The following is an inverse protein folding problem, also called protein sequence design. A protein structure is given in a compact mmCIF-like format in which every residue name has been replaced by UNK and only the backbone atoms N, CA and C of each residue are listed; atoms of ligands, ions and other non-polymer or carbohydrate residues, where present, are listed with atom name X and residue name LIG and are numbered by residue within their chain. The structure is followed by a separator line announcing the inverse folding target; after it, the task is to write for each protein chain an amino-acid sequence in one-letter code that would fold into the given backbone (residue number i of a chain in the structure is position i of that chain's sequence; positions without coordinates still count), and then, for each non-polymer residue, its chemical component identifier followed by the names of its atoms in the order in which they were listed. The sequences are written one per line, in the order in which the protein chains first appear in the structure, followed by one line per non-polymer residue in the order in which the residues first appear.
data_IF_541487699050
#
_entry.id   IF_541487699050
#
_cell.length_a   1.000
_cell.length_b   1.000
_cell.length_c   1.000
_cell.angle_alpha   90.00
_cell.angle_beta   90.00
_cell.angle_gamma   90.00
#
_symmetry.space_group_name_H-M   'P 1'
#
loop_
_entity.id
_entity.type
_entity.pdbx_description
1 polymer ?
#
# COMPACT_ATOMS: atom_id res chain seq x y z
N UNK A 1 5.71 33.85 -49.47
CA UNK A 1 4.68 33.09 -48.48
C UNK A 1 6.28 32.48 -48.67
N UNK A 2 6.80 31.87 -47.53
CA UNK A 2 7.75 30.64 -46.91
C UNK A 2 7.57 29.30 -47.03
N UNK A 3 7.82 28.39 -46.63
CA UNK A 3 7.23 27.15 -46.66
C UNK A 3 8.08 26.89 -44.90
N UNK A 4 7.24 26.42 -44.07
CA UNK A 4 7.83 25.78 -43.15
C UNK A 4 8.84 24.50 -43.06
N UNK A 5 9.93 23.70 -43.23
CA UNK A 5 10.48 22.36 -42.95
C UNK A 5 9.06 21.13 -41.97
N UNK A 6 8.96 20.04 -42.35
CA UNK A 6 8.12 19.23 -41.78
C UNK A 6 9.20 18.58 -40.53
N UNK A 7 8.16 17.86 -39.86
CA UNK A 7 8.99 17.44 -38.34
C UNK A 7 8.48 16.16 -39.09
N UNK A 8 9.69 15.23 -39.19
CA UNK A 8 9.89 13.59 -39.31
C UNK A 8 10.10 12.77 -37.95
N UNK A 9 9.38 12.08 -37.53
CA UNK A 9 9.46 11.43 -36.48
C UNK A 9 9.61 10.24 -36.89
N UNK A 10 11.22 9.66 -36.31
CA UNK A 10 12.20 8.70 -36.69
C UNK A 10 11.82 7.91 -35.37
N UNK A 11 11.15 6.59 -35.07
CA UNK A 11 10.71 5.81 -34.40
C UNK A 11 11.87 4.46 -34.39
N UNK A 12 13.46 5.12 -34.01
CA UNK A 12 14.39 3.73 -34.30
C UNK A 12 14.06 2.90 -32.82
N UNK A 13 13.04 1.93 -32.94
CA UNK A 13 13.63 0.55 -31.98
C UNK A 13 15.03 -0.06 -32.43
N UNK A 14 16.00 0.02 -31.73
CA UNK A 14 17.20 -1.12 -32.04
C UNK A 14 17.21 -2.32 -31.96
N UNK A 15 17.20 -3.05 -32.30
CA UNK A 15 17.59 -5.01 -32.33
C UNK A 15 18.63 -5.11 -31.59
N UNK A 16 19.01 -5.50 -30.48
CA UNK A 16 20.15 -5.98 -30.59
C UNK A 16 20.19 -7.38 -30.11
N UNK A 17 20.63 -8.34 -31.41
CA UNK A 17 20.77 -9.56 -30.62
C UNK A 17 22.37 -10.25 -31.04
N UNK A 18 22.52 -10.93 -29.82
CA UNK A 18 23.30 -11.93 -29.89
C UNK A 18 25.52 -11.60 -30.62
N UNK A 19 25.53 -11.66 -29.61
CA UNK A 19 27.55 -11.71 -29.72
C UNK A 19 27.47 -13.38 -28.66
N UNK A 20 27.90 -14.39 -28.79
CA UNK A 20 28.01 -15.26 -27.95
C UNK A 20 29.27 -15.69 -27.65
N UNK A 21 29.68 -16.28 -26.91
CA UNK A 21 31.49 -17.03 -26.62
C UNK A 21 32.91 -16.49 -26.16
N UNK A 22 33.90 -16.54 -26.10
CA UNK A 22 34.06 -17.54 -25.05
C UNK A 22 35.73 -17.35 -24.01
N UNK A 23 36.05 -17.51 -23.50
CA UNK A 23 36.32 -18.26 -22.39
C UNK A 23 37.65 -18.29 -21.48
N UNK A 24 36.94 -18.65 -19.77
CA UNK A 24 38.36 -19.06 -19.04
C UNK A 24 37.50 -18.87 -17.77
N UNK A 25 37.18 -19.88 -16.60
CA UNK A 25 37.11 -21.18 -16.14
C UNK A 25 38.86 -21.30 -15.24
N UNK A 26 38.45 -21.37 -14.01
CA UNK A 26 39.24 -22.11 -12.68
C UNK A 26 38.13 -22.04 -12.27
N UNK A 27 37.10 -23.15 -11.75
CA UNK A 27 37.59 -24.11 -11.05
C UNK A 27 37.39 -23.87 -8.98
N UNK A 28 36.61 -25.15 -8.84
CA UNK A 28 35.99 -24.71 -7.51
C UNK A 28 34.75 -25.63 -7.40
N UNK A 29 34.59 -26.67 -7.44
CA UNK A 29 33.79 -27.64 -6.46
C UNK A 29 33.08 -26.87 -5.09
N UNK A 30 31.68 -27.77 -4.90
CA UNK A 30 31.47 -28.95 -5.19
C UNK A 30 30.02 -28.60 -4.54
N UNK A 31 29.00 -29.87 -4.54
CA UNK A 31 28.01 -30.51 -4.14
C UNK A 31 26.51 -29.64 -4.12
N UNK A 32 25.91 -30.50 -5.44
CA UNK A 32 24.68 -30.38 -5.78
C UNK A 32 24.56 -31.74 -5.02
N UNK A 33 23.81 -31.90 -3.40
CA UNK A 33 23.38 -32.62 -3.04
C UNK A 33 22.19 -32.81 -2.57
N UNK A 34 20.91 -33.07 -3.25
CA UNK A 34 19.56 -33.55 -3.12
C UNK A 34 19.29 -33.83 -1.64
N UNK A 35 18.51 -32.88 -0.87
CA UNK A 35 18.00 -32.59 0.56
C UNK A 35 16.51 -33.12 -0.14
N UNK A 36 15.79 -33.99 -0.45
CA UNK A 36 14.35 -34.66 -0.09
C UNK A 36 13.99 -34.45 0.92
N UNK A 37 12.37 -33.79 1.06
CA UNK A 37 11.83 -33.10 2.32
C UNK A 37 12.03 -33.71 3.66
N UNK A 38 12.54 -32.70 4.35
CA UNK A 38 12.22 -32.92 6.08
C UNK A 38 10.80 -32.16 6.35
N UNK A 39 9.57 -33.44 6.50
CA UNK A 39 8.52 -33.07 6.77
C UNK A 39 8.56 -32.34 8.68
N UNK A 40 8.41 -31.68 8.66
CA UNK A 40 8.40 -30.73 10.23
C UNK A 40 6.91 -31.55 10.80
N UNK A 41 7.13 -32.60 11.54
CA UNK A 41 6.09 -33.34 12.16
C UNK A 41 5.92 -32.37 13.54
N UNK A 42 5.10 -31.27 13.08
CA UNK A 42 3.93 -30.79 14.78
C UNK A 42 3.30 -32.20 15.34
N UNK A 43 3.88 -32.15 16.71
CA UNK A 43 3.79 -33.37 17.24
C UNK A 43 2.73 -32.80 18.20
N UNK A 44 1.19 -33.71 17.21
CA UNK A 44 0.14 -33.44 17.85
C UNK A 44 -0.32 -34.35 19.38
N UNK A 45 -0.24 -33.96 20.55
CA UNK A 45 -0.89 -34.68 21.83
C UNK A 45 -1.02 -33.68 22.90
N UNK A 46 -2.64 -34.19 23.09
CA UNK A 46 -3.00 -34.19 24.30
C UNK A 46 -3.66 -32.98 24.97
N UNK A 47 -4.70 -32.22 24.80
CA UNK A 47 -5.36 -32.41 25.56
C UNK A 47 -7.30 -32.24 24.89
N UNK A 48 -7.71 -33.70 25.12
CA UNK A 48 -8.97 -34.05 25.14
C UNK A 48 -10.00 -34.70 25.79
N UNK A 49 -10.10 -34.47 27.26
CA UNK A 49 -11.02 -35.28 28.08
C UNK A 49 -12.52 -34.27 27.84
N UNK A 50 -13.30 -34.29 27.28
CA UNK A 50 -14.04 -35.80 27.74
C UNK A 50 -15.27 -35.38 28.58
N UNK A 51 -16.27 -34.70 28.58
CA UNK A 51 -17.22 -35.45 29.10
C UNK A 51 -18.71 -34.89 28.27
N UNK A 52 -19.40 -36.32 28.29
CA UNK A 52 -20.44 -36.71 27.50
C UNK A 52 -21.36 -36.32 28.70
N UNK A 53 -22.92 -35.47 28.47
CA UNK A 53 -23.72 -36.06 29.07
C UNK A 53 -25.26 -35.13 28.81
N UNK A 54 -26.11 -35.98 28.25
CA UNK A 54 -27.64 -35.20 28.65
C UNK A 54 -28.14 -34.61 27.61
N UNK A 55 -28.75 -35.16 26.59
CA UNK A 55 -29.97 -35.11 26.00
C UNK A 55 -31.00 -35.28 26.52
N UNK A 56 -31.46 -33.93 27.58
CA UNK A 56 -32.86 -34.53 27.75
C UNK A 56 -34.01 -33.36 27.12
N UNK A 57 -35.27 -33.65 26.91
CA UNK A 57 -35.99 -32.84 26.29
C UNK A 57 -37.54 -32.62 27.64
N UNK A 58 -37.98 -31.60 27.05
CA UNK A 58 -39.24 -30.83 27.63
C UNK A 58 -38.90 -29.79 28.67
N UNK A 59 -39.85 -28.56 28.62
CA UNK A 59 -40.90 -28.76 28.91
C UNK A 59 -41.38 -26.88 28.51
N UNK A 60 -42.26 -26.91 27.29
CA UNK A 60 -43.27 -26.04 26.97
C UNK A 60 -43.34 -24.59 27.08
N UNK A 61 -44.29 -23.27 26.93
CA UNK A 61 -45.25 -23.65 25.70
C UNK A 61 -45.43 -22.70 24.91
N UNK A 62 -46.15 -22.71 23.74
CA UNK A 62 -47.16 -21.99 23.01
C UNK A 62 -47.31 -20.57 23.19
N UNK A 63 -47.30 -19.60 22.31
CA UNK A 63 -47.87 -18.68 22.18
C UNK A 63 -48.84 -18.72 20.84
N UNK A 64 -50.14 -18.38 21.08
CA UNK A 64 -51.11 -18.57 20.17
C UNK A 64 -52.16 -17.57 20.32
N UNK A 65 -52.11 -16.60 20.23
CA UNK A 65 -53.49 -15.62 20.11
C UNK A 65 -53.13 -14.37 18.79
N UNK A 66 -53.75 -14.45 17.85
CA UNK A 66 -55.44 -15.09 17.44
C UNK A 66 -56.62 -14.07 18.17
N UNK A 67 -56.33 -12.77 17.58
CA UNK A 67 -57.03 -11.60 17.50
C UNK A 67 -56.85 -10.74 16.44
N UNK A 68 -57.65 -10.98 14.89
CA UNK A 68 -57.90 -11.95 14.24
C UNK A 68 -58.31 -11.40 12.90
N UNK A 69 -57.87 -12.75 12.12
CA UNK A 69 -58.36 -12.84 10.69
C UNK A 69 -59.48 -12.55 10.44
N UNK A 70 -60.61 -11.92 9.60
CA UNK A 70 -61.95 -12.24 9.37
C UNK A 70 -62.63 -11.09 8.67
N UNK A 71 -61.59 -10.34 7.76
CA UNK A 71 -63.14 -9.87 6.76
C UNK A 71 -62.35 -9.74 5.58
N UNK A 72 -63.10 -10.75 4.57
CA UNK A 72 -62.90 -10.29 2.90
C UNK A 72 -63.57 -10.03 2.14
N UNK A 73 -63.21 -9.13 1.24
CA UNK A 73 -63.75 -9.05 0.04
C UNK A 73 -64.84 -7.76 -0.31
N UNK A 74 -65.13 -7.37 -1.26
CA UNK A 74 -65.94 -6.56 -1.85
C UNK A 74 -65.42 -5.02 -1.65
N UNK A 75 -65.00 -4.35 -1.99
CA UNK A 75 -65.49 -3.10 -3.06
C UNK A 75 -64.22 -3.20 -4.07
N UNK A 76 -64.86 -3.37 -5.20
CA UNK A 76 -64.00 -2.69 -6.60
C UNK A 76 -64.11 -1.49 -6.96
N UNK A 77 -63.50 -0.65 -6.19
CA UNK A 77 -63.84 0.97 -6.66
C UNK A 77 -62.14 2.05 -6.86
N UNK A 78 -61.65 2.39 -7.78
CA UNK A 78 -60.43 2.55 -8.45
C UNK A 78 -59.55 3.65 -6.88
N UNK A 79 -58.58 3.20 -6.65
CA UNK A 79 -57.59 4.15 -6.22
C UNK A 79 -56.45 4.58 -7.06
N UNK A 80 -56.67 6.31 -6.80
CA UNK A 80 -55.75 6.55 -7.77
C UNK A 80 -54.24 6.20 -7.14
N UNK A 81 -53.13 5.80 -8.73
CA UNK A 81 -51.68 5.61 -8.62
C UNK A 81 -51.26 6.66 -7.93
N UNK A 82 -51.30 7.18 -6.90
CA UNK A 82 -50.54 8.03 -6.75
C UNK A 82 -48.59 7.99 -6.53
N UNK A 83 -48.23 8.49 -7.62
CA UNK A 83 -47.20 8.55 -7.88
C UNK A 83 -46.18 9.37 -6.63
N UNK A 84 -45.35 8.23 -5.82
CA UNK A 84 -44.83 8.29 -4.82
C UNK A 84 -43.48 9.60 -5.37
N UNK A 85 -43.34 10.41 -5.41
CA UNK A 85 -42.39 11.34 -5.98
C UNK A 85 -41.31 11.73 -4.77
N UNK A 86 -41.59 10.23 -3.60
CA UNK A 86 -39.80 10.03 -3.43
C UNK A 86 -39.10 9.91 -4.15
N UNK A 87 -38.37 11.07 -4.96
CA UNK A 87 -36.87 10.53 -5.66
C UNK A 87 -36.03 10.92 -4.54
N UNK A 88 -35.45 9.37 -4.24
CA UNK A 88 -34.29 8.98 -3.67
C UNK A 88 -33.34 9.82 -4.29
N UNK A 89 -33.07 11.44 -3.49
CA UNK A 89 -31.77 11.79 -3.84
C UNK A 89 -31.08 11.74 -2.60
N UNK A 90 -29.86 10.74 -3.05
CA UNK A 90 -28.86 9.85 -2.22
C UNK A 90 -28.18 11.23 -2.04
N UNK A 91 -27.83 11.74 -1.07
CA UNK A 91 -26.89 12.98 -0.21
C UNK A 91 -25.82 12.80 -0.53
N UNK A 92 -25.41 14.66 -1.50
CA UNK A 92 -24.15 14.65 -1.97
C UNK A 92 -23.35 14.80 -1.03
N UNK A 93 -23.87 14.68 0.38
CA UNK A 93 -22.82 14.51 1.36
C UNK A 93 -21.90 13.93 1.70
N UNK A 94 -22.29 12.47 1.34
CA UNK A 94 -21.97 11.16 0.83
C UNK A 94 -20.06 11.47 0.44
N UNK A 95 -19.95 12.37 -0.86
CA UNK A 95 -19.19 12.48 -1.67
C UNK A 95 -18.00 13.46 -1.01
N UNK A 96 -18.80 14.36 -0.59
CA UNK A 96 -17.72 15.47 0.34
C UNK A 96 -17.04 14.70 1.47
N UNK A 97 -17.53 14.11 2.32
CA UNK A 97 -17.03 13.24 3.28
C UNK A 97 -15.73 12.18 2.36
N UNK A 98 -16.22 11.64 1.87
CA UNK A 98 -15.27 10.62 1.07
C UNK A 98 -14.26 11.15 0.50
N UNK A 99 -14.11 12.61 0.22
CA UNK A 99 -13.12 13.80 0.12
C UNK A 99 -12.09 13.85 0.74
N UNK A 100 -12.90 14.02 1.92
CA UNK A 100 -12.30 14.86 3.60
C UNK A 100 -11.43 13.45 4.17
N UNK A 101 -11.61 12.02 3.67
CA UNK A 101 -11.07 11.36 4.07
C UNK A 101 -10.09 10.72 3.18
N UNK A 102 -9.91 11.39 1.91
CA UNK A 102 -8.47 11.08 1.27
C UNK A 102 -7.69 12.16 1.39
N UNK A 103 -8.12 13.73 1.94
CA UNK A 103 -6.87 14.33 2.05
C UNK A 103 -5.60 14.10 3.59
N UNK A 104 -6.40 13.08 4.10
CA UNK A 104 -5.23 12.93 5.32
C UNK A 104 -3.98 12.86 5.55
N UNK A 105 -3.62 12.65 4.28
CA UNK A 105 -2.05 12.67 4.07
C UNK A 105 -1.66 13.69 3.72
N UNK A 106 -1.82 15.02 3.26
CA UNK A 106 -1.76 16.33 3.30
C UNK A 106 -1.95 17.14 4.05
N UNK A 107 -2.53 16.77 5.55
CA UNK A 107 -3.01 16.85 6.62
C UNK A 107 -2.14 17.63 7.50
N UNK A 108 -1.12 16.22 7.33
CA UNK A 108 0.68 16.33 8.52
C UNK A 108 1.14 17.18 7.78
N UNK A 109 1.29 17.99 6.93
CA UNK A 109 1.79 19.48 6.39
C UNK A 109 1.64 20.39 7.22
N UNK A 110 -0.19 20.43 7.63
CA UNK A 110 -0.92 21.66 8.65
C UNK A 110 -0.58 21.29 9.81
N UNK A 111 0.55 20.37 10.23
CA UNK A 111 1.01 20.09 11.95
C UNK A 111 1.48 20.98 12.32
N UNK A 112 0.81 21.98 13.50
CA UNK A 112 1.63 22.63 14.00
C UNK A 112 2.99 22.15 15.02
N UNK A 113 4.40 22.57 15.24
CA UNK A 113 4.77 21.90 15.99
C UNK A 113 5.36 22.96 17.51
N UNK A 114 4.75 22.58 18.86
CA UNK A 114 5.70 23.51 19.85
C UNK A 114 7.32 23.81 19.51
N UNK A 115 7.33 25.61 19.95
CA UNK A 115 8.60 26.34 19.88
C UNK A 115 9.46 25.09 21.06
N UNK A 116 10.87 25.05 20.05
CA UNK A 116 11.80 23.95 20.54
C UNK A 116 12.51 25.10 21.50
N UNK A 117 13.09 24.30 22.97
CA UNK A 117 14.06 24.94 23.89
C UNK A 117 15.33 25.14 23.28
N UNK A 118 16.13 26.40 23.62
CA UNK A 118 17.51 26.78 22.83
C UNK A 118 18.86 25.30 23.39
N UNK A 119 18.20 24.29 23.86
CA UNK A 119 19.20 23.26 24.36
C UNK A 119 18.78 21.76 23.52
N UNK A 120 17.54 21.63 22.69
CA UNK A 120 17.15 21.36 22.25
C UNK A 120 17.82 20.90 20.78
N UNK A 121 18.05 19.42 20.33
CA UNK A 121 18.21 19.36 18.94
C UNK A 121 17.27 19.84 17.95
N UNK A 122 18.09 20.40 16.96
CA UNK A 122 17.23 21.17 16.06
C UNK A 122 16.16 19.58 15.07
N UNK A 123 15.15 19.66 15.50
CA UNK A 123 14.07 19.11 14.60
C UNK A 123 13.99 19.46 12.91
N UNK A 124 14.52 17.95 11.94
CA UNK A 124 14.39 18.00 10.56
C UNK A 124 13.19 18.69 10.38
N UNK A 125 13.11 19.41 9.28
CA UNK A 125 11.75 19.78 8.54
C UNK A 125 11.40 18.42 7.68
N UNK A 126 10.36 18.26 7.46
CA UNK A 126 9.34 17.22 6.57
C UNK A 126 8.58 18.00 5.95
N UNK A 127 7.99 17.15 4.84
CA UNK A 127 7.02 17.30 3.76
C UNK A 127 6.45 16.49 3.53
N UNK A 128 4.83 15.92 3.19
CA UNK A 128 3.67 15.24 3.20
C UNK A 128 3.30 15.60 1.15
N UNK A 129 4.03 14.90 0.60
CA UNK A 129 2.59 15.09 -0.81
C UNK A 129 2.21 13.51 -1.64
N UNK A 130 1.46 14.07 -2.37
CA UNK A 130 1.11 12.97 -2.86
C UNK A 130 0.47 13.35 -4.36
N UNK A 131 0.04 11.78 -4.88
CA UNK A 131 -0.76 11.98 -6.43
C UNK A 131 -1.76 10.61 -6.45
N UNK A 132 -2.68 11.45 -6.18
CA UNK A 132 -4.54 10.80 -6.35
C UNK A 132 -4.65 10.07 -7.83
N UNK A 133 -5.14 9.41 -8.12
CA UNK A 133 -6.18 9.25 -8.97
C UNK A 133 -4.99 8.35 -10.26
N UNK A 134 -3.91 8.12 -10.30
CA UNK A 134 -3.37 7.76 -11.28
C UNK A 134 -3.73 6.63 -12.01
N UNK A 135 -3.70 6.43 -13.03
CA UNK A 135 -3.57 5.29 -14.50
C UNK A 135 -2.61 4.26 -14.01
N UNK A 136 -2.21 3.53 -13.41
CA UNK A 136 -1.76 2.38 -12.88
C UNK A 136 -1.99 1.27 -11.88
N UNK A 137 -1.27 -0.17 -12.11
CA UNK A 137 -1.54 -1.11 -11.07
C UNK A 137 -0.98 -0.86 -9.64
N UNK A 138 -1.15 -0.21 -8.35
CA UNK A 138 -0.93 -0.29 -7.38
C UNK A 138 0.19 -1.20 -7.09
N UNK A 139 0.46 -2.90 -7.28
CA UNK A 139 1.71 -3.53 -7.27
C UNK A 139 2.58 -3.62 -8.18
N UNK A 140 2.54 -2.47 -9.19
CA UNK A 140 3.51 -2.39 -10.03
C UNK A 140 4.38 -1.03 -9.60
N UNK A 141 3.77 -0.21 -8.97
CA UNK A 141 3.47 1.38 -8.79
C UNK A 141 4.63 0.69 -7.35
N UNK A 142 3.99 0.38 -6.41
CA UNK A 142 4.98 -0.21 -5.02
C UNK A 142 6.44 -0.80 -5.29
N UNK A 143 6.41 -1.96 -6.55
CA UNK A 143 8.12 -1.26 -6.75
C UNK A 143 9.05 -0.57 -6.92
N UNK A 144 8.53 0.51 -7.60
CA UNK A 144 9.43 1.81 -7.60
C UNK A 144 9.24 2.66 -6.41
N UNK A 145 7.73 3.07 -5.59
CA UNK A 145 8.15 3.34 -4.78
C UNK A 145 9.05 2.74 -3.43
N UNK A 146 9.32 1.78 -3.16
CA UNK A 146 10.15 0.70 -2.66
C UNK A 146 11.87 0.86 -2.77
N UNK A 147 11.60 1.49 -4.38
CA UNK A 147 12.77 1.33 -4.75
C UNK A 147 13.46 2.92 -4.65
N UNK A 148 12.74 3.92 -4.65
CA UNK A 148 13.27 5.25 -4.14
C UNK A 148 13.01 5.39 -2.57
N UNK A 149 12.98 4.50 -1.56
CA UNK A 149 13.24 4.96 -0.14
C UNK A 149 14.60 4.89 0.39
N UNK A 150 15.22 5.77 0.66
CA UNK A 150 16.20 5.71 1.50
C UNK A 150 17.92 6.28 0.78
N UNK A 151 17.05 6.51 -0.44
CA UNK A 151 17.45 7.78 -1.67
C UNK A 151 17.71 9.18 -1.65
N UNK A 152 18.47 10.23 -1.76
CA UNK A 152 18.48 11.02 -1.82
C UNK A 152 17.49 11.41 -2.61
N UNK A 153 17.23 12.79 -2.63
CA UNK A 153 16.11 13.41 -4.13
C UNK A 153 16.71 13.31 -5.11
N UNK A 154 18.03 13.71 -5.08
CA UNK A 154 18.39 14.12 -6.21
C UNK A 154 18.98 12.34 -6.89
N UNK A 155 19.22 11.57 -6.29
CA UNK A 155 19.69 10.19 -7.02
C UNK A 155 18.34 9.74 -7.22
N UNK A 156 17.48 9.74 -6.63
CA UNK A 156 16.29 8.62 -6.96
C UNK A 156 15.40 9.89 -8.22
N UNK A 157 15.70 11.25 -8.57
CA UNK A 157 15.17 11.86 -9.58
C UNK A 157 16.18 11.13 -10.87
N UNK A 158 17.80 11.27 -10.41
CA UNK A 158 18.23 10.20 -11.52
C UNK A 158 17.78 9.14 -12.30
N UNK A 159 17.98 8.28 -10.88
CA UNK A 159 17.78 6.53 -11.46
C UNK A 159 16.15 7.02 -12.09
N UNK A 160 15.22 7.74 -11.53
CA UNK A 160 13.83 7.21 -12.05
C UNK A 160 14.07 7.92 -13.50
N UNK A 161 14.77 8.76 -13.75
CA UNK A 161 14.90 9.47 -15.24
C UNK A 161 15.27 8.07 -16.15
N UNK A 162 15.81 6.83 -15.67
CA UNK A 162 16.49 6.06 -16.76
C UNK A 162 15.69 5.12 -16.68
N UNK A 163 14.33 5.23 -15.74
CA UNK A 163 13.92 3.68 -15.75
C UNK A 163 12.61 3.62 -16.88
N UNK A 164 12.84 2.48 -17.43
CA UNK A 164 11.55 2.58 -18.52
C UNK A 164 10.12 1.81 -17.86
N UNK A 165 9.77 2.95 -16.91
CA UNK A 165 8.03 2.48 -16.33
C UNK A 165 7.63 3.87 -16.53
N UNK A 166 5.67 3.76 -17.01
CA UNK A 166 5.14 4.81 -17.25
C UNK A 166 5.13 5.85 -15.97
N UNK A 167 5.19 4.42 -14.67
CA UNK A 167 5.19 5.11 -13.02
C UNK A 167 6.16 5.76 -12.31
N UNK A 168 7.55 5.49 -13.15
CA UNK A 168 8.82 6.27 -12.97
C UNK A 168 8.57 7.66 -13.16
N UNK A 169 7.86 8.13 -14.21
CA UNK A 169 8.06 9.06 -14.39
C UNK A 169 6.67 10.15 -13.96
N UNK A 170 6.04 10.05 -13.27
CA UNK A 170 4.80 9.93 -12.34
C UNK A 170 5.38 10.13 -11.04
N UNK A 171 6.14 9.35 -10.59
CA UNK A 171 7.06 9.56 -8.96
C UNK A 171 7.85 10.52 -9.13
N UNK A 172 8.55 10.88 -10.40
CA UNK A 172 9.90 11.26 -10.63
C UNK A 172 9.35 12.60 -10.53
N UNK A 173 7.68 13.32 -11.34
CA UNK A 173 7.26 14.38 -10.87
C UNK A 173 6.74 15.00 -9.76
N UNK A 174 5.93 14.02 -8.77
CA UNK A 174 5.53 14.05 -7.66
C UNK A 174 6.94 14.06 -6.78
N UNK A 175 8.29 13.47 -6.82
CA UNK A 175 9.09 14.17 -6.20
C UNK A 175 9.56 15.68 -6.21
N UNK A 176 9.46 15.91 -7.68
CA UNK A 176 9.76 17.99 -8.20
C UNK A 176 8.74 18.58 -7.49
N UNK A 177 7.81 18.47 -7.37
CA UNK A 177 6.22 19.34 -6.88
C UNK A 177 6.79 18.60 -5.43
N UNK A 178 7.04 17.82 -4.35
CA UNK A 178 7.20 17.98 -3.42
C UNK A 178 8.85 18.97 -2.63
N UNK A 179 9.71 18.53 -3.27
CA UNK A 179 10.58 19.41 -3.41
C UNK A 179 11.15 21.10 -3.65
N UNK A 180 9.58 21.43 -5.00
CA UNK A 180 9.22 22.56 -5.35
C UNK A 180 8.11 23.21 -3.62
N UNK A 181 7.37 22.37 -2.98
CA UNK A 181 6.76 22.61 -1.68
C UNK A 181 7.33 22.85 -0.97
N UNK A 182 8.82 22.07 -0.80
CA UNK A 182 9.34 21.92 0.57
C UNK A 182 9.95 23.15 0.97
N UNK A 183 10.96 23.92 -0.06
CA UNK A 183 11.11 25.22 -0.34
C UNK A 183 10.29 26.16 -0.30
N UNK A 184 8.98 26.22 -0.98
CA UNK A 184 8.50 27.28 -1.03
C UNK A 184 7.52 27.61 -0.02
N UNK A 185 6.92 26.30 1.04
CA UNK A 185 5.98 26.91 1.91
C UNK A 185 6.80 26.37 3.24
N UNK A 186 7.76 25.25 3.19
CA UNK A 186 8.17 25.00 4.35
C UNK A 186 9.72 25.09 5.01
N UNK A 187 9.86 26.37 4.33
CA UNK A 187 11.35 27.01 4.77
C UNK A 187 12.86 25.72 4.60
N UNK A 188 12.75 24.63 3.73
CA UNK A 188 14.07 24.50 3.32
C UNK A 188 14.71 25.22 2.59
N UNK A 189 15.63 25.72 2.89
CA UNK A 189 17.02 25.94 2.21
C UNK A 189 17.29 25.40 1.19
N UNK A 190 17.74 24.07 1.48
CA UNK A 190 18.60 23.28 -0.17
C UNK A 190 17.62 22.29 0.02
N UNK A 191 17.66 22.90 -1.53
CA UNK A 191 16.97 21.35 -2.69
C UNK A 191 17.60 20.07 -1.99
N UNK A 192 18.49 19.83 -2.33
CA UNK A 192 19.81 18.68 -2.30
C UNK A 192 19.68 17.70 -1.00
N UNK A 193 19.91 18.85 0.18
CA UNK A 193 19.53 18.18 1.72
C UNK A 193 18.12 17.93 2.13
N UNK A 194 17.56 16.99 0.99
CA UNK A 194 16.69 16.13 0.87
C UNK A 194 16.83 14.83 0.84
N UNK A 195 16.05 13.74 1.62
CA UNK A 195 15.97 12.46 1.37
C UNK A 195 14.51 11.71 1.11
N UNK A 196 14.09 10.95 0.84
CA UNK A 196 12.91 10.04 0.63
C UNK A 196 12.48 9.32 1.83
N UNK A 197 12.37 9.89 2.21
CA UNK A 197 12.18 9.16 4.42
C UNK A 197 10.99 8.01 4.20
N UNK A 198 9.90 7.84 3.42
CA UNK A 198 8.68 7.49 2.75
C UNK A 198 7.99 7.66 1.83
N UNK A 199 8.14 6.05 0.81
CA UNK A 199 7.39 6.37 0.20
C UNK A 199 6.38 4.68 -0.22
N UNK A 200 5.38 5.24 -0.65
CA UNK A 200 4.28 3.76 -0.84
C UNK A 200 3.15 4.20 -1.88
N UNK A 201 2.64 3.30 -2.25
CA UNK A 201 1.54 3.39 -3.16
C UNK A 201 0.24 2.03 -2.32
N UNK A 202 -1.39 3.30 -2.38
CA UNK A 202 -2.11 2.47 -2.16
C UNK A 202 -2.92 2.39 -3.29
N UNK A 203 -4.05 1.42 -2.92
CA UNK A 203 -5.39 1.30 -4.05
C UNK A 203 -6.09 2.68 -3.84
N UNK A 204 -6.75 2.83 -5.26
CA UNK A 204 -7.70 4.30 -5.33
C UNK A 204 -9.07 3.40 -6.10
N UNK A 205 -9.55 4.72 -6.63
CA UNK A 205 -10.95 4.18 -7.06
C UNK A 205 -10.51 2.87 -8.27
N UNK A 206 -11.45 2.30 -8.32
CA UNK A 206 -11.83 0.72 -9.68
C UNK A 206 -13.08 0.45 -9.98
N UNK A 207 -12.79 1.07 -11.16
CA UNK A 207 -13.70 1.28 -11.93
C UNK A 207 -14.13 -0.28 -12.40
N UNK A 208 -15.24 -1.25 -12.46
CA UNK A 208 -15.73 -2.66 -12.78
C UNK A 208 -16.74 -2.66 -14.11
N UNK A 209 -15.90 -3.23 -15.13
CA UNK A 209 -16.42 -3.42 -16.24
C UNK A 209 -16.36 -4.94 -16.74
N UNK A 210 -17.54 -5.45 -17.50
CA UNK A 210 -17.93 -6.01 -18.13
C UNK A 210 -17.29 -6.95 -19.18
N UNK A 211 -16.61 -8.51 -19.27
CA UNK A 211 -15.74 -8.87 -20.38
C UNK A 211 -16.94 -10.18 -20.50
N UNK A 212 -17.34 -10.21 -21.99
CA UNK A 212 -18.07 -11.22 -22.54
C UNK A 212 -17.36 -12.05 -22.57
N UNK A 213 -17.45 -13.51 -22.56
CA UNK A 213 -16.60 -14.93 -22.87
C UNK A 213 -17.52 -15.43 -23.93
N UNK A 214 -16.88 -16.78 -24.81
CA UNK A 214 -17.94 -17.88 -25.39
C UNK A 214 -18.92 -18.32 -24.44
N UNK A 215 -20.02 -18.97 -24.56
CA UNK A 215 -21.26 -20.00 -24.21
C UNK A 215 -21.23 -18.54 -22.92
N UNK A 216 -21.69 -17.14 -23.49
CA UNK A 216 -22.36 -16.72 -22.60
C UNK A 216 -21.97 -16.04 -21.15
N UNK A 217 -20.89 -16.82 -20.75
CA UNK A 217 -20.07 -16.12 -19.65
C UNK A 217 -19.79 -15.03 -19.34
N UNK A 218 -20.11 -14.27 -18.49
CA UNK A 218 -19.80 -13.06 -17.90
C UNK A 218 -18.07 -12.44 -16.92
N UNK A 219 -17.26 -11.84 -16.72
CA UNK A 219 -16.13 -11.86 -16.59
C UNK A 219 -16.28 -10.38 -15.84
N UNK A 220 -15.58 -10.24 -15.23
CA UNK A 220 -15.30 -8.80 -14.23
C UNK A 220 -14.22 -8.10 -14.50
N UNK A 221 -13.84 -6.76 -15.48
CA UNK A 221 -12.81 -6.43 -15.49
C UNK A 221 -12.30 -5.17 -14.42
N UNK A 222 -11.34 -4.93 -14.21
CA UNK A 222 -11.00 -4.40 -12.80
C UNK A 222 -10.23 -3.07 -13.48
N UNK A 223 -11.17 -1.89 -13.89
CA UNK A 223 -10.08 -0.49 -14.22
C UNK A 223 -9.31 0.15 -13.33
N UNK A 224 -8.17 -0.45 -12.40
CA UNK A 224 -7.40 -0.41 -11.41
C UNK A 224 -6.59 1.61 -11.12
N UNK A 225 -6.68 2.49 -10.27
CA UNK A 225 -5.97 2.90 -10.44
C UNK A 225 -5.47 3.39 -9.18
N UNK A 226 -3.95 3.93 -8.52
CA UNK A 226 -3.37 4.01 -7.92
C UNK A 226 -3.23 5.13 -7.17
N UNK A 227 -2.94 5.90 -6.11
CA UNK A 227 -2.47 7.27 -5.45
C UNK A 227 -1.38 6.43 -4.64
N UNK A 228 0.22 7.77 -4.79
CA UNK A 228 1.06 7.73 -4.53
C UNK A 228 1.09 8.47 -3.89
N UNK A 229 2.27 8.03 -2.37
CA UNK A 229 2.46 9.40 -1.17
C UNK A 229 4.05 9.47 -1.34
N UNK A 230 4.64 10.41 -0.76
CA UNK A 230 5.70 10.91 -0.33
C UNK A 230 6.00 11.29 0.67
N UNK A 231 6.64 11.20 1.66
CA UNK A 231 7.39 12.06 2.93
C UNK A 231 8.92 12.31 2.83
N UNK A 232 9.11 13.53 2.79
CA UNK A 232 10.48 14.03 1.98
C UNK A 232 10.54 14.76 3.66
N UNK A 233 12.08 14.29 3.73
CA UNK A 233 12.48 14.77 5.05
C UNK A 233 14.11 15.16 5.24
N UNK A 234 14.75 16.41 5.91
CA UNK A 234 15.61 17.29 5.74
C UNK A 234 17.00 16.63 6.51
N UNK A 235 17.94 17.08 5.44
CA UNK A 235 19.11 16.05 5.88
C UNK A 235 19.62 15.06 5.11
N UNK A 236 20.72 14.13 5.64
CA UNK A 236 21.32 12.94 5.02
C UNK A 236 20.70 11.87 4.64
N UNK A 237 20.37 11.16 4.13
CA UNK A 237 19.55 10.01 4.36
C UNK A 237 20.27 8.82 5.45
N UNK A 238 19.52 8.06 6.13
CA UNK A 238 19.79 6.83 7.16
C UNK A 238 21.06 5.88 6.36
N UNK A 239 22.16 5.78 7.14
CA UNK A 239 23.27 4.73 6.13
C UNK A 239 22.35 3.10 5.10
N UNK A 240 21.35 2.82 6.93
CA UNK A 240 20.90 1.48 6.51
C UNK A 240 19.25 1.62 6.72
N UNK A 241 18.62 2.25 5.91
CA UNK A 241 17.34 2.64 6.00
C UNK A 241 16.04 1.12 5.84
N UNK A 242 16.41 0.05 5.63
CA UNK A 242 15.42 -1.20 6.21
C UNK A 242 15.95 -2.38 7.30
N UNK A 243 17.06 -2.32 7.34
CA UNK A 243 18.04 -3.33 8.08
C UNK A 243 18.77 -2.57 9.24
N UNK A 244 18.47 -3.18 10.54
CA UNK A 244 19.52 -2.87 11.65
C UNK A 244 21.26 -2.76 10.91
N UNK A 245 22.12 -2.28 11.08
CA UNK A 245 23.59 -2.54 11.46
C UNK A 245 23.89 -3.74 11.46
N UNK A 246 24.53 -4.34 10.80
CA UNK A 246 24.67 -5.66 10.75
C UNK A 246 25.73 -6.20 12.54
N UNK A 247 25.36 -7.06 13.61
CA UNK A 247 25.63 -6.81 14.56
C UNK A 247 27.58 -7.59 14.53
N UNK A 248 28.29 -6.64 15.00
CA UNK A 248 29.77 -7.20 15.56
C UNK A 248 29.49 -8.92 16.25
N UNK A 249 30.56 -9.87 15.64
CA UNK A 249 30.50 -11.36 17.07
C UNK A 249 30.61 -10.77 18.22
N UNK A 250 31.30 -9.79 18.60
CA UNK A 250 31.59 -9.19 20.40
C UNK A 250 30.24 -8.36 20.73
N UNK A 251 29.16 -7.99 20.01
CA UNK A 251 27.88 -7.16 20.16
C UNK A 251 27.02 -8.53 19.93
N UNK A 252 27.00 -9.52 18.91
CA UNK A 252 26.14 -10.97 19.09
C UNK A 252 26.55 -11.15 20.39
N UNK A 253 27.75 -11.81 21.14
CA UNK A 253 28.24 -12.39 22.57
C UNK A 253 27.85 -11.78 23.73
N UNK A 254 28.29 -10.30 23.36
CA UNK A 254 26.88 -9.59 24.62
C UNK A 254 26.19 -9.44 24.62
N UNK A 255 25.13 -9.50 23.50
CA UNK A 255 23.99 -9.38 23.65
C UNK A 255 23.13 -11.41 23.70
N UNK A 256 23.95 -11.72 23.66
CA UNK A 256 23.81 -13.22 24.21
C UNK A 256 24.76 -13.14 25.77
N UNK A 257 25.42 -12.63 26.46
CA UNK A 257 25.80 -12.58 27.37
C UNK A 257 24.28 -11.75 28.42
N UNK A 258 24.50 -10.83 28.12
CA UNK A 258 22.99 -10.11 28.67
C UNK A 258 22.00 -11.11 28.85
N UNK A 259 21.23 -11.67 27.64
CA UNK A 259 20.40 -12.48 27.59
C UNK A 259 20.38 -14.03 28.22
N UNK A 260 21.56 -14.36 28.83
CA UNK A 260 21.94 -15.29 29.67
C UNK A 260 21.63 -14.32 31.16
N UNK A 261 22.16 -13.48 31.70
CA UNK A 261 22.08 -13.30 32.55
C UNK A 261 20.88 -12.53 33.03
N UNK A 262 19.60 -12.11 32.10
CA UNK A 262 18.27 -11.61 32.22
C UNK A 262 17.50 -12.76 32.64
N UNK A 263 18.28 -14.14 32.35
CA UNK A 263 17.19 -15.21 32.81
C UNK A 263 16.95 -15.33 34.50
N UNK A 264 15.61 -15.72 34.45
CA UNK A 264 15.19 -15.50 35.93
C UNK A 264 15.03 -17.73 35.84
N UNK A 265 14.41 -17.59 37.31
CA UNK A 265 13.69 -18.82 37.54
C UNK A 265 12.49 -18.70 36.80
N UNK A 266 11.98 -19.18 36.12
CA UNK A 266 10.17 -19.48 35.46
C UNK A 266 9.65 -20.02 36.34
N UNK A 267 8.49 -19.61 36.90
CA UNK A 267 7.50 -19.76 37.80
C UNK A 267 7.75 -19.96 39.27
N UNK A 268 9.31 -19.42 39.87
CA UNK A 268 9.33 -19.06 41.11
C UNK A 268 9.01 -17.65 41.10
N UNK A 269 8.63 -17.49 43.00
CA UNK A 269 8.77 -15.95 43.51
C UNK A 269 9.71 -15.43 43.25
#
# INVERSE_FOLDING_TARGET
MTAKPNCETHSEYKRFDDASENLLATKGNSDIQRRKGLRCETNMNSIRCSFQRLSLLNNKPFLNELVGTLRRSIVLTGKSFSYDQSTDYQDDTDEYENEQKKLKWLDYNNKFFPIQSPNEERRPAYVCHMKANVKYSPKKLWYIACFVRGMTVDEAIKQLSFMHKKGAVIVKETILEAQNLAVSKHNVEFKSNLWVAESFCTKSMVYKGIRRHARGRIGEVRYTYSSYFVRLEEGKPPENYYLPIPKTGEQHLESWLKQMRMRKIINSL
#
